data_IF_729352627495
#
_entry.id   IF_729352627495
#
_cell.length_a   1.000
_cell.length_b   1.000
_cell.length_c   1.000
_cell.angle_alpha   90.00
_cell.angle_beta   90.00
_cell.angle_gamma   90.00
#
_symmetry.space_group_name_H-M   'P 1'
#
loop_
_entity.id
_entity.type
_entity.pdbx_description
1 polymer ?
#
# COMPACT_ATOMS: atom_id res chain seq x y z
N UNK A 1 7.16 11.06 -0.82
CA UNK A 1 6.93 9.85 0.40
C UNK A 1 6.44 8.59 0.27
N UNK A 2 6.48 7.35 0.90
CA UNK A 2 6.61 6.08 0.86
C UNK A 2 5.48 5.83 1.56
N UNK A 3 4.48 5.16 0.88
CA UNK A 3 3.09 4.48 1.37
C UNK A 3 2.57 3.77 0.83
N UNK A 4 2.83 2.03 1.65
CA UNK A 4 2.23 0.83 1.23
C UNK A 4 0.91 0.55 0.78
N UNK A 5 0.75 0.02 -0.06
CA UNK A 5 -0.43 0.00 -0.64
C UNK A 5 -0.49 -2.01 -1.01
N UNK A 6 -1.70 -2.49 -0.30
CA UNK A 6 -1.65 -3.67 -0.73
C UNK A 6 -3.61 -4.59 -0.26
N UNK A 7 -3.59 -5.27 -1.39
CA UNK A 7 -5.18 -5.49 -1.35
C UNK A 7 -4.99 -6.95 -2.19
N UNK A 8 -6.40 -7.72 -2.19
CA UNK A 8 -6.17 -8.96 -2.94
C UNK A 8 -5.59 -8.65 -4.77
N UNK A 9 -5.37 -9.28 -5.14
CA UNK A 9 -4.86 -9.42 -6.65
C UNK A 9 -6.36 -8.74 -7.25
N UNK A 10 -5.98 -7.99 -8.24
CA UNK A 10 -6.71 -7.14 -9.24
C UNK A 10 -7.38 -5.90 -8.61
N UNK A 11 -6.38 -5.42 -7.06
CA UNK A 11 -7.04 -4.32 -6.77
C UNK A 11 -6.73 -2.97 -7.78
N UNK A 12 -5.48 -3.07 -8.33
CA UNK A 12 -4.94 -2.10 -9.30
C UNK A 12 -5.71 -2.79 -10.84
N UNK A 13 -6.23 -2.28 -11.14
CA UNK A 13 -7.02 -2.08 -12.21
C UNK A 13 -6.45 -1.91 -13.84
N UNK A 14 -6.50 -2.07 -14.69
CA UNK A 14 -5.39 -1.11 -15.79
C UNK A 14 -6.77 -0.80 -16.79
N UNK A 15 -6.71 0.70 -16.83
CA UNK A 15 -8.19 1.31 -17.38
C UNK A 15 -8.40 1.38 -19.08
N UNK A 16 -6.79 2.03 -19.36
CA UNK A 16 -6.08 1.71 -20.93
C UNK A 16 -4.92 1.37 -20.64
N UNK A 17 -4.40 1.16 -22.08
CA UNK A 17 -2.98 1.08 -22.40
C UNK A 17 -1.76 1.78 -21.29
N UNK A 18 -2.18 3.11 -21.22
CA UNK A 18 -1.42 4.02 -20.40
C UNK A 18 -1.79 4.65 -19.07
N UNK A 19 -3.05 3.98 -18.55
CA UNK A 19 -3.97 4.20 -17.26
C UNK A 19 -4.11 3.40 -16.63
N UNK A 20 -3.25 3.54 -15.45
CA UNK A 20 -4.17 2.39 -14.25
C UNK A 20 -4.66 3.40 -13.32
N UNK A 21 -5.51 2.78 -12.42
CA UNK A 21 -6.35 2.98 -11.36
C UNK A 21 -6.05 2.58 -9.82
N UNK A 22 -5.62 2.86 -8.81
CA UNK A 22 -5.52 2.66 -7.15
C UNK A 22 -6.30 2.95 -6.58
N UNK A 23 -7.42 2.71 -5.78
CA UNK A 23 -7.91 2.47 -4.92
C UNK A 23 -7.17 2.74 -3.17
N UNK A 24 -7.49 4.36 -2.91
CA UNK A 24 -7.09 4.49 -1.29
C UNK A 24 -8.01 4.12 -0.62
N UNK A 25 -7.56 2.74 -0.06
CA UNK A 25 -8.19 1.90 1.35
C UNK A 25 -8.00 2.44 2.46
N UNK A 26 -9.12 2.42 3.16
CA UNK A 26 -8.70 2.61 4.85
C UNK A 26 -7.77 2.47 5.40
N UNK A 27 -6.81 3.55 5.64
CA UNK A 27 -5.27 3.20 6.21
C UNK A 27 -5.51 4.10 7.85
N UNK A 28 -4.29 4.42 8.17
CA UNK A 28 -4.21 5.35 9.16
C UNK A 28 -4.26 6.96 9.01
N UNK A 29 -5.26 7.11 8.32
CA UNK A 29 -5.59 8.25 7.91
C UNK A 29 -4.72 9.17 7.77
N UNK A 30 -3.84 8.89 6.77
CA UNK A 30 -2.52 10.15 6.74
C UNK A 30 -3.14 10.48 5.28
N UNK A 31 -3.28 11.42 4.58
CA UNK A 31 -3.13 11.99 3.67
C UNK A 31 -2.24 12.75 2.96
N UNK A 32 -0.68 12.04 3.32
CA UNK A 32 0.49 12.80 2.95
C UNK A 32 0.97 12.60 1.59
N UNK A 33 0.22 11.47 0.92
CA UNK A 33 0.98 10.99 -0.52
C UNK A 33 -0.25 12.01 -1.57
N UNK A 34 -1.59 11.98 -1.22
CA UNK A 34 -2.66 12.59 -1.45
C UNK A 34 -2.37 14.06 -1.79
N UNK A 35 -1.94 14.81 -0.26
CA UNK A 35 -0.95 16.31 -0.45
C UNK A 35 0.22 16.47 -1.34
N UNK A 36 0.98 15.61 -1.31
CA UNK A 36 1.86 15.38 -2.20
C UNK A 36 1.18 15.83 -3.96
N UNK A 37 0.50 14.96 -4.10
CA UNK A 37 0.25 14.46 -5.82
C UNK A 37 -0.63 16.29 -6.19
N UNK A 38 -1.28 17.01 -5.15
CA UNK A 38 -1.71 18.36 -5.52
C UNK A 38 -1.00 18.99 -5.67
N UNK A 39 0.36 19.33 -5.42
CA UNK A 39 1.64 19.92 -5.43
C UNK A 39 2.26 19.70 -6.36
N UNK A 40 2.85 18.77 -6.66
CA UNK A 40 3.39 17.43 -7.92
C UNK A 40 3.04 15.97 -7.86
N UNK A 41 2.45 15.76 -8.95
CA UNK A 41 1.36 15.05 -9.45
C UNK A 41 2.48 13.38 -9.70
N UNK A 42 4.01 13.67 -9.69
CA UNK A 42 4.76 12.54 -10.31
C UNK A 42 4.45 11.99 -9.35
N UNK A 43 4.37 10.11 -9.36
CA UNK A 43 4.30 9.45 -8.59
C UNK A 43 5.05 7.72 -9.32
N UNK A 44 5.58 6.75 -8.55
CA UNK A 44 6.28 5.98 -8.53
C UNK A 44 5.64 5.03 -7.92
N UNK A 45 5.13 3.63 -8.71
CA UNK A 45 4.69 2.11 -8.49
C UNK A 45 6.03 1.54 -8.40
N UNK A 46 6.07 0.92 -7.20
CA UNK A 46 6.69 -0.51 -6.54
C UNK A 46 5.80 -1.47 -6.67
N UNK A 47 5.70 -2.43 -7.55
CA UNK A 47 4.72 -4.04 -7.20
C UNK A 47 6.02 -4.75 -6.96
N UNK A 48 5.68 -5.70 -5.79
CA UNK A 48 6.10 -6.66 -5.08
C UNK A 48 4.98 -7.85 -4.76
N UNK A 49 4.88 -8.79 -5.45
CA UNK A 49 4.33 -10.15 -5.70
C UNK A 49 4.50 -11.10 -4.59
N UNK A 50 4.11 -11.39 -4.12
CA UNK A 50 4.50 -12.96 -3.06
C UNK A 50 5.09 -13.80 -3.32
N UNK A 51 6.23 -14.20 -3.75
CA UNK A 51 6.62 -15.51 -3.85
C UNK A 51 7.24 -15.17 -5.35
N UNK A 52 7.24 -14.00 -6.16
CA UNK A 52 7.77 -13.72 -7.37
C UNK A 52 9.08 -12.99 -6.89
N UNK A 53 9.77 -13.29 -7.79
CA UNK A 53 11.55 -12.33 -7.53
C UNK A 53 11.67 -11.59 -8.05
N UNK A 54 10.68 -10.78 -9.54
CA UNK A 54 10.45 -9.71 -10.62
C UNK A 54 9.95 -8.94 -9.58
N UNK A 55 10.73 -7.44 -10.24
CA UNK A 55 9.78 -6.27 -9.44
C UNK A 55 9.40 -5.10 -10.87
N UNK A 56 8.40 -5.01 -11.13
CA UNK A 56 8.18 -4.02 -12.20
C UNK A 56 8.27 -2.72 -11.20
N UNK A 57 8.49 -1.40 -11.76
CA UNK A 57 8.44 -0.19 -11.30
C UNK A 57 7.51 0.90 -12.23
N UNK A 58 6.67 1.17 -12.10
CA UNK A 58 6.09 1.96 -13.25
C UNK A 58 6.08 3.44 -12.46
N UNK A 59 6.21 4.59 -13.72
CA UNK A 59 6.51 5.66 -13.37
C UNK A 59 5.48 6.83 -13.78
N UNK A 60 4.92 7.64 -13.63
CA UNK A 60 3.98 8.71 -13.65
C UNK A 60 3.63 9.53 -13.76
N UNK A 61 2.79 9.71 -13.60
CA UNK A 61 1.45 10.91 -12.87
C UNK A 61 0.15 10.91 -12.10
N UNK A 62 -0.26 10.89 -11.50
CA UNK A 62 -1.37 10.47 -11.03
C UNK A 62 -2.74 11.83 -10.77
N UNK A 63 -3.88 11.51 -10.74
CA UNK A 63 -4.72 13.07 -10.63
C UNK A 63 -5.58 11.60 -9.76
N UNK A 64 -6.24 12.55 -8.69
CA UNK A 64 -7.01 12.16 -7.46
C UNK A 64 -8.74 12.24 -8.26
N UNK A 65 -9.09 10.96 -8.26
CA UNK A 65 -10.71 11.01 -8.30
C UNK A 65 -11.98 10.58 -7.39
N UNK A 66 -12.75 11.41 -7.17
CA UNK A 66 -13.77 11.25 -6.38
C UNK A 66 -15.04 10.97 -6.73
N UNK A 67 -15.03 10.12 -8.41
CA UNK A 67 -15.87 9.86 -9.27
C UNK A 67 -17.04 8.78 -8.43
N UNK A 68 -17.94 8.83 -8.35
CA UNK A 68 -18.72 7.54 -7.61
C UNK A 68 -18.70 6.69 -8.19
N UNK A 69 -18.81 6.47 -9.91
CA UNK A 69 -19.02 5.20 -10.32
C UNK A 69 -17.32 4.62 -10.77
N UNK A 70 -16.50 5.36 -10.34
CA UNK A 70 -15.11 4.89 -9.72
C UNK A 70 -14.84 3.91 -8.52
N UNK A 71 -15.68 5.28 -7.93
CA UNK A 71 -15.26 4.42 -6.12
C UNK A 71 -16.07 3.17 -5.84
N UNK A 72 -17.27 2.73 -6.34
CA UNK A 72 -18.34 1.91 -6.53
C UNK A 72 -17.51 0.68 -7.14
N UNK A 73 -16.68 0.92 -8.39
CA UNK A 73 -15.96 -0.37 -9.27
C UNK A 73 -15.14 -1.17 -7.78
N UNK A 74 -14.46 -0.30 -6.89
CA UNK A 74 -13.81 -0.79 -5.69
C UNK A 74 -13.99 -1.26 -4.35
N UNK A 75 -15.59 -1.02 -4.72
CA UNK A 75 -15.99 -1.49 -3.57
C UNK A 75 -15.88 -2.68 -3.17
N UNK A 76 -15.30 -3.07 -1.83
CA UNK A 76 -15.37 -4.69 -0.65
C UNK A 76 -16.19 -4.59 0.51
N UNK A 77 -16.62 -5.39 0.40
CA UNK A 77 -17.82 -5.77 1.53
C UNK A 77 -18.90 -4.19 1.79
N UNK A 78 -19.08 -4.00 0.81
CA UNK A 78 -19.95 -2.49 0.94
C UNK A 78 -19.42 -1.30 0.96
N UNK A 79 -18.12 -1.48 1.15
CA UNK A 79 -17.13 -0.13 1.82
C UNK A 79 -16.28 0.63 0.76
N UNK A 80 -16.63 1.53 0.10
CA UNK A 80 -15.88 2.11 -0.66
C UNK A 80 -14.91 3.16 -0.66
N UNK A 81 -13.69 3.04 -1.49
CA UNK A 81 -12.62 3.76 -0.88
C UNK A 81 -12.90 5.29 -1.14
N UNK A 82 -11.59 6.11 -0.07
CA UNK A 82 -12.22 7.28 -0.17
C UNK A 82 -11.97 8.16 -1.43
N UNK A 83 -10.78 7.71 -2.24
CA UNK A 83 -10.33 8.18 -3.52
C UNK A 83 -9.64 7.23 -4.40
N UNK A 84 -9.49 7.46 -5.77
CA UNK A 84 -9.24 6.30 -6.68
C UNK A 84 -8.10 6.92 -7.38
N UNK A 85 -6.77 6.80 -7.09
CA UNK A 85 -5.42 7.37 -8.11
C UNK A 85 -5.57 6.48 -9.11
N UNK A 86 -6.12 7.80 -10.50
CA UNK A 86 -6.00 7.68 -12.16
C UNK A 86 -4.75 8.40 -12.00
N UNK A 87 -3.72 6.96 -12.36
CA UNK A 87 -1.96 7.30 -12.76
C UNK A 87 -2.00 6.87 -14.32
N UNK A 88 -1.40 8.35 -15.18
CA UNK A 88 -1.14 7.82 -16.41
C UNK A 88 0.18 7.30 -16.46
N UNK A 89 0.47 6.30 -17.10
CA UNK A 89 2.16 6.03 -17.03
C UNK A 89 3.22 6.19 -18.25
N UNK A 90 3.91 6.43 -17.08
CA UNK A 90 4.73 7.57 -18.57
C UNK A 90 6.30 6.54 -18.88
N UNK A 91 6.61 5.99 -17.66
CA UNK A 91 7.56 4.78 -18.60
C UNK A 91 7.55 3.42 -17.20
N UNK A 92 7.67 1.98 -17.91
CA UNK A 92 7.88 0.97 -17.07
C UNK A 92 9.29 0.35 -17.07
N UNK A 93 9.85 -0.08 -15.93
CA UNK A 93 11.43 -0.63 -16.11
C UNK A 93 10.74 -2.21 -14.77
N UNK A 94 11.59 -2.66 -15.56
CA UNK A 94 11.67 -4.23 -15.50
C UNK A 94 13.05 -4.44 -14.34
N UNK A 95 13.05 -4.71 -13.29
CA UNK A 95 13.89 -5.29 -11.84
C UNK A 95 13.98 -6.35 -11.73
N UNK A 96 15.05 -7.24 -11.99
CA UNK A 96 16.02 -8.35 -11.98
C UNK A 96 15.18 -9.05 -10.51
N UNK A 97 15.41 -10.35 -10.23
CA UNK A 97 15.19 -11.19 -9.04
C UNK A 97 15.96 -11.16 -7.78
N UNK A 98 17.65 -10.41 -8.10
CA UNK A 98 18.77 -10.53 -7.30
C UNK A 98 18.58 -10.10 -5.73
N UNK A 99 17.81 -8.91 -5.68
CA UNK A 99 17.74 -8.45 -4.55
C UNK A 99 16.70 -9.18 -3.91
N UNK A 100 15.28 -9.70 -4.39
CA UNK A 100 14.31 -10.57 -3.58
C UNK A 100 15.63 -11.90 -3.09
N UNK A 101 16.10 -12.40 -4.12
CA UNK A 101 16.91 -13.41 -3.62
C UNK A 101 17.97 -13.75 -2.99
N UNK A 102 19.00 -12.53 -2.85
CA UNK A 102 19.74 -12.21 -1.98
C UNK A 102 19.08 -12.07 -0.25
N UNK A 103 18.06 -11.55 -0.36
CA UNK A 103 17.38 -10.81 0.78
C UNK A 103 16.53 -12.10 1.64
N UNK A 104 16.63 -12.99 0.72
CA UNK A 104 15.50 -14.26 1.12
C UNK A 104 14.10 -13.82 1.27
N UNK A 105 13.08 -12.54 1.21
CA UNK A 105 12.41 -11.76 1.22
C UNK A 105 10.80 -12.85 0.96
N UNK A 106 10.77 -13.70 0.52
CA UNK A 106 10.12 -14.99 -0.14
C UNK A 106 9.88 -15.90 0.56
N UNK A 107 11.39 -16.49 1.05
CA UNK A 107 11.85 -17.64 2.10
C UNK A 107 11.15 -18.03 2.98
N UNK A 108 10.47 -19.14 3.38
CA UNK A 108 9.92 -19.28 4.27
C UNK A 108 10.88 -19.24 5.61
N UNK A 109 11.92 -19.87 5.22
CA UNK A 109 13.04 -20.33 6.06
C UNK A 109 14.01 -19.27 6.26
N UNK A 110 13.90 -17.80 5.97
CA UNK A 110 14.29 -17.12 6.39
C UNK A 110 13.37 -16.09 7.33
N UNK A 111 12.62 -16.32 7.35
CA UNK A 111 11.13 -15.43 8.48
C UNK A 111 11.77 -15.87 9.50
N UNK A 112 11.86 -14.53 10.57
CA UNK A 112 11.89 -14.84 11.85
C UNK A 112 10.61 -14.02 12.61
N UNK A 113 10.62 -14.92 13.88
CA UNK A 113 9.66 -14.94 15.21
C UNK A 113 9.27 -13.33 15.35
N UNK A 114 7.99 -13.15 14.94
CA UNK A 114 7.29 -11.74 15.38
C UNK A 114 8.11 -11.29 17.00
N UNK A 115 8.49 -12.29 17.96
CA UNK A 115 8.88 -11.78 18.90
C UNK A 115 9.65 -11.69 19.19
N UNK A 116 11.20 -11.87 17.74
CA UNK A 116 12.49 -11.37 17.71
C UNK A 116 12.36 -9.83 17.47
N UNK A 117 11.51 -8.99 17.53
CA UNK A 117 11.24 -7.25 17.11
C UNK A 117 10.52 -6.65 18.00
N UNK A 118 10.46 -5.46 18.64
CA UNK A 118 9.83 -5.04 19.32
C UNK A 118 8.56 -4.49 18.95
N UNK A 119 7.42 -5.16 19.58
CA UNK A 119 5.85 -4.82 19.54
C UNK A 119 5.57 -3.39 18.49
N UNK A 120 4.57 -3.44 17.75
CA UNK A 120 3.97 -2.20 17.29
C UNK A 120 4.02 -0.80 18.09
N UNK A 121 2.98 -1.03 19.49
CA UNK A 121 3.37 -0.08 20.82
C UNK A 121 4.58 -0.30 21.25
N UNK A 122 5.02 -0.33 21.51
CA UNK A 122 6.91 -0.23 21.96
C UNK A 122 7.32 0.63 20.49
N UNK A 123 7.27 -0.08 19.70
CA UNK A 123 7.94 1.37 18.41
C UNK A 123 7.20 2.43 18.59
N UNK A 124 5.57 2.77 18.60
CA UNK A 124 4.54 3.94 18.62
C UNK A 124 5.33 4.95 19.59
N UNK A 125 5.30 4.10 21.36
CA UNK A 125 5.89 4.94 22.16
C UNK A 125 6.85 5.54 21.82
N UNK A 126 8.40 4.52 21.06
CA UNK A 126 9.37 5.86 21.15
C UNK A 126 9.12 6.90 20.09
N UNK A 127 8.24 6.97 19.23
CA UNK A 127 8.07 7.84 18.22
C UNK A 127 7.01 8.62 18.04
N UNK A 128 5.81 8.77 19.04
CA UNK A 128 4.56 9.67 19.00
C UNK A 128 4.54 9.26 20.89
N UNK A 129 3.82 10.13 21.03
CA UNK A 129 2.84 10.34 22.50
C UNK A 129 1.88 9.64 22.59
N UNK A 130 1.74 7.87 22.79
CA UNK A 130 0.74 6.85 22.66
C UNK A 130 0.81 6.15 23.95
N UNK A 131 0.11 5.91 24.70
CA UNK A 131 -0.04 4.39 25.14
C UNK A 131 0.11 2.73 24.60
N UNK A 132 1.34 2.53 24.65
CA UNK A 132 1.97 2.08 23.72
C UNK A 132 0.97 0.02 24.12
N UNK A 133 1.00 0.09 25.32
CA UNK A 133 0.62 -1.18 25.68
C UNK A 133 -1.30 -1.27 25.36
N UNK A 134 -1.88 -0.53 25.29
CA UNK A 134 -3.29 -0.03 25.08
C UNK A 134 -3.31 -0.38 23.78
N UNK A 135 -2.31 0.11 22.75
CA UNK A 135 -1.92 -0.52 21.09
C UNK A 135 -2.42 -1.74 21.01
N UNK A 136 -0.95 -2.28 21.76
CA UNK A 136 -0.86 -3.61 21.23
C UNK A 136 -2.20 -4.53 21.77
N UNK A 137 -2.78 -4.08 22.75
CA UNK A 137 -3.67 -4.60 23.56
C UNK A 137 -5.27 -4.77 22.48
N UNK A 138 -5.50 -3.77 21.91
CA UNK A 138 -6.56 -3.20 20.51
C UNK A 138 -6.13 -3.28 19.32
N UNK A 139 -5.36 -4.21 19.19
CA UNK A 139 -4.58 -3.80 17.57
C UNK A 139 -5.19 -4.80 16.91
N UNK A 140 -5.38 -6.32 17.28
CA UNK A 140 -5.96 -7.30 16.59
C UNK A 140 -7.50 -7.55 16.12
N UNK A 141 -7.97 -7.08 17.57
CA UNK A 141 -9.29 -6.74 17.28
C UNK A 141 -9.74 -5.40 15.95
N UNK A 142 -9.13 -4.38 16.05
CA UNK A 142 -9.26 -3.53 15.05
C UNK A 142 -8.54 -3.52 14.19
N UNK A 143 -7.64 -4.16 13.65
CA UNK A 143 -7.23 -5.00 12.19
C UNK A 143 -8.61 -5.88 10.94
N UNK A 144 -8.81 -6.30 12.50
CA UNK A 144 -10.12 -7.68 11.81
C UNK A 144 -11.17 -6.51 11.29
N UNK A 145 -11.57 -5.75 12.16
CA UNK A 145 -12.51 -4.84 12.29
C UNK A 145 -12.36 -3.60 11.14
N UNK A 146 -11.63 -3.24 10.60
CA UNK A 146 -10.69 -1.58 9.73
C UNK A 146 -10.25 -1.76 8.85
N UNK A 147 -9.81 -3.42 8.37
CA UNK A 147 -9.12 -3.35 7.52
C UNK A 147 -9.41 -3.19 5.94
N UNK A 148 -10.60 -2.70 5.35
CA UNK A 148 -11.99 -1.92 4.53
C UNK A 148 -12.69 -0.99 5.16
#
# INVERSE_FOLDING_TARGET
DVSPRGDPAGFIEIEDDKTLLLPDRRGNNRIDSLRNILYDNRVALLFLIPGIGETLRVNGTAAISTDPALLERFAINNQLPKTVLRITVESVFFQCSRAIIRSGLWDAETQISRQSLPSTGSILKQIAEIDGDAYDKALPERLKNSLY
#
